data_IF_670060716958
#
_entry.id   IF_670060716958
#
_cell.length_a   1.000
_cell.length_b   1.000
_cell.length_c   1.000
_cell.angle_alpha   90.00
_cell.angle_beta   90.00
_cell.angle_gamma   90.00
#
_symmetry.space_group_name_H-M   'P 1'
#
loop_
_entity.id
_entity.type
_entity.pdbx_description
1 polymer ?
#
# COMPACT_ATOMS: atom_id res chain seq x y z
N UNK A 1 3.05 6.38 -18.76
CA UNK A 1 4.41 5.90 -20.35
C UNK A 1 4.40 3.94 -19.76
N UNK A 2 3.46 3.13 -20.23
CA UNK A 2 4.05 1.82 -20.12
C UNK A 2 5.28 1.16 -20.70
N UNK A 3 6.23 1.07 -20.33
CA UNK A 3 7.08 0.34 -21.21
C UNK A 3 7.41 -0.90 -21.21
N UNK A 4 7.02 -1.46 -22.43
CA UNK A 4 7.16 -2.92 -23.00
C UNK A 4 8.82 -3.63 -22.87
N UNK A 5 8.86 -4.79 -21.97
CA UNK A 5 10.21 -5.37 -21.85
C UNK A 5 10.87 -5.92 -22.97
N UNK A 6 11.88 -6.21 -23.41
CA UNK A 6 12.31 -6.72 -24.59
C UNK A 6 11.90 -7.80 -24.57
N UNK A 7 11.57 -8.97 -23.79
CA UNK A 7 11.10 -10.29 -24.11
C UNK A 7 9.85 -9.89 -24.89
N UNK A 8 8.70 -8.98 -25.22
CA UNK A 8 7.56 -8.45 -25.77
C UNK A 8 8.51 -8.13 -26.86
N UNK A 9 7.69 -9.00 -28.17
CA UNK A 9 8.46 -9.11 -29.62
C UNK A 9 7.34 -7.91 -30.12
N UNK A 10 8.16 -7.45 -30.92
CA UNK A 10 7.68 -6.45 -31.54
C UNK A 10 7.77 -5.00 -30.72
N UNK A 11 7.89 -4.91 -29.14
CA UNK A 11 8.17 -3.86 -28.76
C UNK A 11 9.52 -2.86 -28.96
N UNK A 12 9.30 -1.74 -28.60
CA UNK A 12 10.79 -1.15 -29.00
C UNK A 12 12.09 -1.35 -28.54
N UNK A 13 11.78 -2.17 -27.64
CA UNK A 13 12.92 -2.99 -26.89
C UNK A 13 13.70 -4.09 -27.29
N UNK A 14 12.25 -4.51 -28.20
CA UNK A 14 12.50 -6.13 -28.48
C UNK A 14 13.70 -5.48 -29.83
N UNK A 15 12.86 -4.76 -30.66
CA UNK A 15 13.42 -4.70 -31.67
C UNK A 15 15.26 -4.14 -31.83
N UNK A 16 15.03 -3.14 -30.59
CA UNK A 16 16.49 -2.51 -30.84
C UNK A 16 17.62 -3.21 -29.70
N UNK A 17 17.48 -4.22 -29.08
CA UNK A 17 17.85 -5.53 -28.79
C UNK A 17 18.52 -6.66 -30.20
N UNK A 18 17.36 -6.93 -30.93
CA UNK A 18 17.47 -7.48 -32.15
C UNK A 18 18.54 -6.86 -33.42
N UNK A 19 18.27 -5.56 -33.21
CA UNK A 19 19.71 -4.69 -34.26
C UNK A 19 21.05 -4.29 -33.12
N UNK A 20 21.13 -4.74 -32.21
CA UNK A 20 22.00 -5.39 -31.45
C UNK A 20 22.97 -6.19 -31.68
N UNK A 21 22.25 -7.30 -31.58
CA UNK A 21 22.35 -8.63 -31.80
C UNK A 21 23.37 -8.69 -33.71
N UNK A 22 22.49 -7.73 -34.46
CA UNK A 22 22.75 -7.75 -35.65
C UNK A 22 23.83 -7.51 -36.12
N UNK A 23 23.97 -6.20 -35.25
CA UNK A 23 25.30 -5.05 -35.41
C UNK A 23 26.81 -6.18 -34.64
N UNK A 24 26.58 -7.02 -33.98
CA UNK A 24 27.26 -7.81 -33.30
C UNK A 24 27.91 -8.59 -34.12
N UNK A 25 26.91 -9.20 -35.08
CA UNK A 25 27.07 -10.16 -35.91
C UNK A 25 28.11 -9.64 -37.14
N UNK A 26 27.38 -8.30 -37.46
CA UNK A 26 28.70 -7.43 -38.98
C UNK A 26 29.66 -7.45 -37.82
N UNK A 27 30.23 -7.06 -36.85
CA UNK A 27 31.54 -6.65 -36.42
C UNK A 27 32.59 -7.70 -36.23
N UNK A 28 31.89 -8.88 -35.87
CA UNK A 28 32.57 -10.21 -35.77
C UNK A 28 32.64 -11.00 -37.05
N UNK A 29 31.85 -11.08 -37.93
CA UNK A 29 32.25 -11.85 -39.00
C UNK A 29 31.85 -11.05 -40.65
N UNK A 30 32.15 -10.01 -40.39
CA UNK A 30 31.98 -8.72 -41.73
C UNK A 30 30.92 -8.46 -41.73
N UNK A 31 30.96 -7.34 -42.75
CA UNK A 31 29.71 -6.57 -43.51
C UNK A 31 29.52 -7.84 -44.41
N UNK A 32 27.99 -8.38 -44.43
CA UNK A 32 27.19 -8.98 -45.69
C UNK A 32 27.24 -8.29 -46.86
N UNK A 33 27.53 -8.72 -47.92
CA UNK A 33 27.49 -8.82 -49.41
C UNK A 33 25.69 -8.65 -49.50
N UNK A 34 25.44 -9.45 -48.78
CA UNK A 34 23.88 -9.17 -49.42
C UNK A 34 22.94 -9.29 -48.14
N UNK A 35 21.87 -8.23 -47.71
CA UNK A 35 20.99 -8.36 -46.33
C UNK A 35 19.95 -8.21 -47.30
N UNK A 36 18.99 -9.62 -46.92
CA UNK A 36 17.67 -9.89 -47.11
C UNK A 36 16.73 -10.14 -46.01
N UNK A 37 15.90 -8.91 -45.85
CA UNK A 37 15.08 -8.74 -44.52
C UNK A 37 13.92 -9.29 -45.04
N UNK A 38 13.27 -10.73 -44.67
CA UNK A 38 11.82 -10.72 -45.17
C UNK A 38 11.04 -10.64 -44.46
N UNK A 39 10.18 -9.67 -44.41
CA UNK A 39 8.84 -9.47 -43.61
C UNK A 39 8.07 -10.63 -43.46
N UNK A 40 8.11 -11.77 -42.45
CA UNK A 40 7.34 -12.39 -42.13
C UNK A 40 6.07 -12.29 -41.25
N UNK A 41 4.99 -12.21 -41.88
CA UNK A 41 3.78 -12.33 -41.21
C UNK A 41 2.96 -13.43 -40.66
N UNK A 42 3.16 -13.99 -39.14
CA UNK A 42 2.69 -15.33 -38.47
C UNK A 42 1.85 -15.76 -38.78
N UNK A 43 0.71 -14.75 -39.71
CA UNK A 43 -0.70 -15.24 -40.16
C UNK A 43 -0.86 -15.82 -41.51
N UNK A 44 0.43 -15.89 -42.26
CA UNK A 44 0.52 -16.66 -43.59
C UNK A 44 0.04 -17.79 -43.43
N UNK A 45 -0.25 -18.43 -44.81
CA UNK A 45 -0.94 -19.78 -44.50
C UNK A 45 0.18 -21.15 -44.28
N UNK A 46 1.51 -20.54 -45.06
CA UNK A 46 2.56 -21.60 -45.32
C UNK A 46 3.13 -21.69 -43.40
N UNK A 47 3.12 -21.25 -43.10
CA UNK A 47 3.66 -20.94 -41.45
C UNK A 47 2.05 -21.32 -40.47
N UNK A 48 0.95 -21.04 -40.58
CA UNK A 48 -0.15 -21.71 -40.31
C UNK A 48 -0.38 -23.01 -40.98
N UNK A 49 -0.17 -23.22 -41.52
CA UNK A 49 -0.42 -24.83 -42.12
C UNK A 49 0.48 -25.41 -41.33
N UNK A 50 1.65 -25.11 -40.88
CA UNK A 50 2.78 -26.15 -39.98
C UNK A 50 3.01 -26.40 -38.95
N UNK A 51 1.58 -25.13 -38.35
CA UNK A 51 1.15 -24.89 -36.63
C UNK A 51 0.48 -26.37 -36.20
N UNK A 52 0.56 -27.33 -34.90
CA UNK A 52 -0.13 -27.82 -34.63
C UNK A 52 -1.27 -27.50 -33.66
N UNK A 53 -2.55 -28.24 -33.70
CA UNK A 53 -3.64 -27.93 -32.43
C UNK A 53 -3.13 -27.01 -31.89
N UNK A 54 -3.54 -25.58 -31.62
CA UNK A 54 -3.05 -24.59 -30.20
C UNK A 54 -1.77 -23.96 -30.04
N UNK A 55 -1.09 -24.14 -30.90
CA UNK A 55 0.67 -24.06 -30.88
C UNK A 55 0.61 -22.43 -31.80
N UNK A 56 1.48 -21.05 -31.05
CA UNK A 56 1.55 -20.55 -31.57
C UNK A 56 3.08 -20.26 -32.16
N UNK A 57 3.28 -19.63 -33.07
CA UNK A 57 4.38 -19.10 -34.41
C UNK A 57 5.66 -18.77 -33.71
N UNK A 58 5.25 -18.72 -32.10
CA UNK A 58 6.56 -18.17 -31.65
C UNK A 58 6.63 -19.21 -30.36
N UNK A 59 6.23 -20.08 -30.57
CA UNK A 59 6.06 -21.19 -29.37
C UNK A 59 7.57 -22.10 -29.21
N UNK A 60 8.38 -22.13 -28.83
CA UNK A 60 9.76 -22.51 -28.73
C UNK A 60 9.28 -24.04 -28.05
N UNK A 61 9.66 -25.37 -28.94
CA UNK A 61 9.42 -26.61 -28.47
C UNK A 61 10.60 -27.08 -27.30
N UNK A 62 10.55 -26.81 -26.44
CA UNK A 62 11.11 -27.56 -25.66
C UNK A 62 12.04 -29.16 -25.76
N UNK A 63 13.21 -29.30 -26.32
CA UNK A 63 13.87 -30.66 -26.74
C UNK A 63 14.66 -30.65 -24.98
N UNK A 64 14.49 -31.93 -24.72
CA UNK A 64 15.50 -32.68 -24.30
C UNK A 64 16.94 -32.22 -24.82
N UNK A 65 17.87 -32.57 -23.85
CA UNK A 65 19.25 -32.02 -24.59
C UNK A 65 19.86 -33.62 -24.99
N UNK A 66 20.99 -33.51 -26.10
CA UNK A 66 21.22 -35.14 -26.68
C UNK A 66 22.58 -35.44 -26.52
N UNK A 67 23.07 -34.03 -26.07
CA UNK A 67 24.28 -34.48 -25.26
C UNK A 67 24.96 -33.88 -24.58
N UNK A 68 26.11 -34.57 -23.37
CA UNK A 68 26.50 -34.09 -22.70
C UNK A 68 26.84 -35.84 -21.53
N UNK A 69 27.21 -35.62 -20.54
CA UNK A 69 27.41 -36.69 -19.38
C UNK A 69 26.27 -36.74 -18.92
N UNK A 70 26.05 -37.91 -18.85
CA UNK A 70 24.65 -38.29 -17.88
C UNK A 70 24.80 -38.51 -16.59
N UNK A 71 23.72 -37.59 -16.14
CA UNK A 71 23.50 -37.19 -14.26
C UNK A 71 23.60 -38.59 -13.77
N UNK A 72 24.58 -38.92 -12.46
CA UNK A 72 24.34 -40.10 -11.46
C UNK A 72 22.79 -40.03 -11.28
N UNK A 73 21.83 -41.14 -11.52
CA UNK A 73 20.60 -41.14 -10.67
C UNK A 73 19.27 -40.69 -12.24
N UNK A 74 20.22 -40.23 -13.26
CA UNK A 74 18.48 -39.90 -14.06
C UNK A 74 19.15 -40.06 -15.36
N UNK A 75 19.07 -41.45 -15.88
CA UNK A 75 19.99 -42.01 -17.03
C UNK A 75 19.21 -41.08 -18.64
N UNK A 76 18.04 -40.15 -18.16
CA UNK A 76 17.45 -39.64 -19.61
C UNK A 76 18.43 -38.20 -19.25
N UNK A 77 19.34 -37.88 -18.33
CA UNK A 77 19.17 -36.16 -18.50
C UNK A 77 20.86 -36.08 -18.90
N UNK A 78 21.10 -35.51 -19.78
CA UNK A 78 22.47 -35.14 -19.61
C UNK A 78 22.93 -33.79 -19.40
N UNK A 79 24.64 -33.90 -18.59
CA UNK A 79 24.60 -32.21 -18.31
C UNK A 79 25.98 -32.18 -19.21
N UNK A 80 26.20 -30.72 -19.78
CA UNK A 80 26.92 -29.90 -20.00
C UNK A 80 27.89 -29.07 -18.99
N UNK A 81 28.96 -28.35 -19.70
CA UNK A 81 29.45 -27.30 -19.02
C UNK A 81 28.37 -26.02 -18.81
N UNK A 82 27.64 -25.68 -19.38
CA UNK A 82 26.47 -24.70 -19.08
C UNK A 82 24.88 -25.41 -19.21
N UNK A 83 23.76 -25.14 -18.41
CA UNK A 83 22.97 -26.27 -18.45
C UNK A 83 21.85 -24.79 -19.42
N UNK A 84 21.66 -23.90 -18.58
CA UNK A 84 21.14 -22.44 -18.76
C UNK A 84 21.96 -21.20 -18.10
N UNK A 85 21.63 -20.05 -18.28
CA UNK A 85 21.75 -18.90 -17.67
C UNK A 85 20.71 -18.50 -16.59
N UNK A 86 21.07 -18.19 -15.60
CA UNK A 86 20.26 -17.90 -14.48
C UNK A 86 20.48 -16.40 -14.35
N UNK A 87 19.56 -15.81 -15.16
CA UNK A 87 19.54 -13.91 -15.13
C UNK A 87 20.05 -13.30 -14.15
N UNK A 88 20.88 -12.41 -13.66
CA UNK A 88 21.05 -11.72 -12.38
C UNK A 88 19.48 -10.72 -12.09
N UNK A 89 19.04 -11.30 -10.89
CA UNK A 89 18.04 -11.04 -10.03
C UNK A 89 18.02 -9.82 -9.09
N UNK A 90 17.94 -8.29 -9.28
CA UNK A 90 17.76 -7.54 -8.35
C UNK A 90 17.25 -8.09 -6.96
N UNK A 91 17.65 -7.72 -6.05
CA UNK A 91 16.92 -7.80 -4.29
C UNK A 91 15.44 -7.34 -4.34
N UNK A 92 14.97 -6.49 -5.05
CA UNK A 92 13.87 -5.37 -4.87
C UNK A 92 12.96 -6.50 -5.89
N UNK A 93 13.38 -7.58 -6.44
CA UNK A 93 12.16 -8.67 -7.22
C UNK A 93 12.38 -9.50 -6.44
N UNK A 94 11.82 -9.67 -5.16
CA UNK A 94 12.45 -10.46 -4.05
C UNK A 94 11.61 -12.23 -4.14
N UNK A 95 10.10 -12.40 -4.76
CA UNK A 95 10.51 -13.76 -5.25
C UNK A 95 11.09 -14.54 -6.68
N UNK A 96 11.64 -13.91 -6.98
CA UNK A 96 12.73 -13.86 -8.26
C UNK A 96 13.98 -14.60 -7.56
N UNK A 97 14.31 -13.15 -6.92
CA UNK A 97 15.84 -13.59 -6.19
C UNK A 97 15.91 -14.54 -5.36
N UNK A 98 14.72 -15.00 -4.14
CA UNK A 98 14.88 -15.95 -3.14
C UNK A 98 14.32 -16.97 -3.97
N UNK A 99 14.04 -17.53 -5.15
CA UNK A 99 14.09 -18.35 -6.25
C UNK A 99 15.16 -19.18 -6.94
N UNK A 100 15.76 -17.85 -7.24
CA UNK A 100 17.58 -18.12 -7.72
C UNK A 100 18.22 -18.81 -7.06
N UNK A 101 18.26 -17.74 -5.64
CA UNK A 101 19.16 -18.28 -4.34
C UNK A 101 18.88 -19.76 -4.50
N UNK A 102 17.68 -20.42 -3.98
CA UNK A 102 17.49 -21.64 -3.84
C UNK A 102 17.60 -22.66 -4.97
N UNK A 103 17.97 -21.98 -6.45
CA UNK A 103 17.88 -23.10 -7.51
C UNK A 103 19.76 -23.20 -7.82
N UNK A 104 20.28 -21.98 -6.69
CA UNK A 104 21.30 -22.57 -6.82
C UNK A 104 22.15 -23.67 -5.72
N UNK A 105 21.31 -23.43 -4.83
CA UNK A 105 21.83 -24.29 -3.28
C UNK A 105 20.59 -25.84 -3.38
N UNK A 106 19.74 -25.61 -4.34
CA UNK A 106 19.22 -26.94 -4.31
C UNK A 106 19.45 -27.92 -5.09
N UNK A 107 20.19 -29.15 -5.07
CA UNK A 107 20.76 -29.98 -6.09
C UNK A 107 19.03 -30.69 -7.19
N UNK A 108 19.08 -30.46 -8.23
CA UNK A 108 17.97 -31.78 -9.19
C UNK A 108 16.22 -31.36 -8.69
N UNK A 109 15.43 -30.07 -8.78
CA UNK A 109 14.36 -30.01 -8.22
C UNK A 109 13.75 -30.09 -9.12
N UNK A 110 12.56 -31.15 -8.76
CA UNK A 110 11.64 -32.05 -9.92
C UNK A 110 10.68 -31.03 -10.23
N UNK A 111 10.15 -30.04 -8.95
CA UNK A 111 9.26 -28.95 -9.54
C UNK A 111 9.48 -28.04 -8.23
N UNK A 112 8.45 -27.00 -8.33
CA UNK A 112 8.74 -25.27 -8.00
C UNK A 112 8.09 -25.93 -6.09
N UNK A 113 7.18 -27.33 -6.37
CA UNK A 113 6.89 -27.47 -4.63
C UNK A 113 8.38 -28.31 -4.04
N UNK A 114 8.42 -28.90 -4.69
CA UNK A 114 10.26 -29.78 -4.04
C UNK A 114 10.81 -28.44 -3.84
N UNK A 115 11.30 -27.58 -4.69
CA UNK A 115 12.26 -26.24 -3.70
C UNK A 115 11.36 -25.40 -2.63
N UNK A 116 10.62 -25.42 -2.18
CA UNK A 116 9.93 -24.98 -0.84
C UNK A 116 9.92 -25.92 -0.23
N UNK A 117 9.89 -27.31 -0.47
CA UNK A 117 10.56 -28.77 0.63
C UNK A 117 11.36 -28.48 1.31
N UNK A 118 11.27 -27.96 2.59
CA UNK A 118 12.49 -27.94 3.37
C UNK A 118 12.13 -29.35 4.62
N UNK A 119 13.09 -30.46 4.92
CA UNK A 119 12.90 -31.01 5.95
C UNK A 119 11.68 -31.49 6.06
N UNK A 120 10.64 -32.33 4.50
CA UNK A 120 9.53 -32.23 4.92
C UNK A 120 8.30 -31.18 5.13
N UNK A 121 8.45 -30.25 5.38
CA UNK A 121 7.52 -28.98 5.56
C UNK A 121 7.61 -28.35 4.52
N UNK A 122 6.26 -27.71 3.82
CA UNK A 122 6.35 -27.15 2.25
C UNK A 122 6.33 -25.75 2.92
N UNK A 123 7.12 -25.31 2.72
CA UNK A 123 6.98 -23.49 3.04
C UNK A 123 6.47 -22.79 2.14
N UNK A 124 5.89 -21.81 2.51
CA UNK A 124 4.54 -20.77 1.77
C UNK A 124 5.14 -20.04 0.50
N UNK A 125 6.54 -19.18 1.20
CA UNK A 125 7.43 -18.83 0.11
C UNK A 125 8.67 -18.60 0.11
N UNK A 126 9.45 -18.36 -1.13
CA UNK A 126 10.64 -19.00 -1.29
C UNK A 126 11.80 -18.09 -0.29
N UNK A 127 11.40 -16.88 0.20
CA UNK A 127 12.04 -16.65 1.12
C UNK A 127 12.22 -17.52 2.57
N UNK A 128 10.78 -18.00 3.23
CA UNK A 128 10.87 -18.78 3.93
C UNK A 128 11.48 -19.91 3.69
N UNK A 129 11.64 -20.52 2.75
CA UNK A 129 12.53 -22.05 2.32
C UNK A 129 13.92 -21.56 2.63
N UNK A 130 14.47 -20.37 1.70
CA UNK A 130 16.18 -20.21 2.06
C UNK A 130 16.02 -20.04 3.71
N UNK A 131 15.20 -18.91 4.48
CA UNK A 131 15.64 -18.62 5.80
C UNK A 131 15.65 -20.29 6.39
N UNK A 132 15.05 -21.33 6.09
CA UNK A 132 15.02 -22.54 6.29
C UNK A 132 16.07 -23.16 6.28
N UNK A 133 16.95 -23.29 4.97
CA UNK A 133 18.19 -23.40 4.81
C UNK A 133 19.37 -22.78 5.30
N UNK A 134 19.24 -22.03 5.88
CA UNK A 134 19.92 -20.69 7.14
C UNK A 134 20.60 -20.30 5.64
N UNK A 135 19.72 -19.67 4.41
CA UNK A 135 20.94 -19.43 3.39
C UNK A 135 20.72 -17.76 3.73
N UNK A 136 20.01 -16.92 4.79
CA UNK A 136 19.76 -15.82 4.69
C UNK A 136 20.72 -14.93 6.33
N UNK A 137 21.19 -13.96 6.49
CA UNK A 137 21.86 -13.54 7.67
C UNK A 137 21.06 -13.64 8.82
N UNK A 138 21.17 -13.24 9.80
CA UNK A 138 20.61 -13.32 11.19
C UNK A 138 20.13 -11.86 11.50
N UNK A 139 18.69 -11.74 11.67
CA UNK A 139 18.06 -9.99 12.04
C UNK A 139 18.61 -9.79 13.51
N UNK A 140 19.44 -10.41 14.10
CA UNK A 140 20.27 -10.31 15.50
C UNK A 140 20.14 -8.44 14.81
N UNK A 141 21.01 -7.84 14.49
CA UNK A 141 21.23 -6.09 14.36
C UNK A 141 19.96 -5.16 14.17
N UNK A 142 19.03 -6.32 13.43
CA UNK A 142 17.88 -5.20 13.32
C UNK A 142 16.80 -5.34 14.33
N UNK A 143 17.14 -6.40 15.33
CA UNK A 143 16.12 -6.26 16.26
C UNK A 143 16.54 -5.60 17.33
N UNK A 144 18.05 -5.74 17.51
CA UNK A 144 18.43 -4.66 18.62
C UNK A 144 18.55 -3.71 18.59
N UNK A 145 18.74 -2.77 17.23
CA UNK A 145 18.56 -1.54 16.61
C UNK A 145 17.31 -1.07 16.95
N UNK A 146 16.17 -2.00 16.67
CA UNK A 146 14.51 -1.68 16.62
C UNK A 146 14.84 -1.28 18.50
N UNK A 147 15.13 -2.54 19.36
CA UNK A 147 15.16 -2.05 20.88
C UNK A 147 15.80 -1.01 21.55
N UNK A 148 16.76 -0.58 20.82
CA UNK A 148 17.44 0.97 21.44
C UNK A 148 16.59 2.07 20.94
N UNK A 149 15.74 1.37 19.44
CA UNK A 149 14.72 2.92 19.51
C UNK A 149 13.41 2.86 19.78
N UNK A 150 13.47 1.70 20.38
CA UNK A 150 11.54 1.50 21.20
C UNK A 150 11.91 2.36 22.92
N UNK A 151 13.25 2.29 23.18
CA UNK A 151 13.18 3.45 24.26
C UNK A 151 13.65 4.67 24.24
N UNK A 152 13.55 5.52 22.89
CA UNK A 152 13.65 6.88 23.01
C UNK A 152 12.61 7.57 22.13
N UNK A 153 12.32 6.64 20.75
CA UNK A 153 11.74 7.10 19.73
C UNK A 153 10.14 6.65 20.29
N UNK A 154 9.28 7.80 19.69
CA UNK A 154 8.02 7.75 19.38
C UNK A 154 7.55 6.71 19.07
N UNK A 155 6.05 5.78 19.18
CA UNK A 155 5.31 4.75 18.18
C UNK A 155 5.65 5.19 16.87
N UNK A 156 4.95 6.16 16.37
CA UNK A 156 5.21 6.52 14.79
C UNK A 156 6.65 6.41 14.52
N UNK A 157 7.99 7.09 15.21
CA UNK A 157 9.10 7.02 14.12
C UNK A 157 9.22 5.65 14.27
N UNK A 158 8.96 4.59 15.49
CA UNK A 158 9.69 3.50 15.49
C UNK A 158 9.02 2.64 14.20
N UNK A 159 7.65 2.74 14.05
CA UNK A 159 7.13 2.50 12.72
C UNK A 159 7.81 2.83 11.49
N UNK A 160 8.15 4.11 11.73
CA UNK A 160 8.71 4.66 9.90
C UNK A 160 10.33 3.85 9.58
N UNK A 161 11.16 3.48 11.17
CA UNK A 161 12.73 3.34 11.41
C UNK A 161 12.21 1.66 11.01
N UNK A 162 10.96 0.54 11.45
CA UNK A 162 10.46 -0.66 11.18
C UNK A 162 10.02 -0.43 9.46
N UNK A 163 9.53 0.06 8.89
CA UNK A 163 9.66 0.22 7.32
C UNK A 163 10.66 0.41 6.39
N UNK A 164 11.62 1.40 7.08
CA UNK A 164 12.79 1.53 6.23
C UNK A 164 13.54 0.21 6.48
N UNK A 165 13.65 -0.21 7.48
CA UNK A 165 14.60 -1.36 7.56
C UNK A 165 13.96 -2.57 6.35
N UNK A 166 12.57 -2.58 6.80
CA UNK A 166 11.74 -3.65 6.39
C UNK A 166 11.91 -3.28 4.48
N UNK A 167 11.74 -2.30 3.94
CA UNK A 167 12.31 -1.66 2.09
C UNK A 167 13.68 -1.91 2.47
N UNK A 168 14.66 -1.17 2.32
CA UNK A 168 16.01 -1.15 2.59
C UNK A 168 17.29 -2.42 3.35
N UNK A 169 16.38 -3.02 3.51
CA UNK A 169 17.20 -4.54 4.25
C UNK A 169 16.95 -5.53 4.12
N UNK A 170 18.20 -6.09 4.13
CA UNK A 170 17.58 -8.32 3.34
C UNK A 170 17.21 -8.96 4.86
N UNK A 171 15.48 -8.75 5.43
CA UNK A 171 15.62 -9.51 6.94
C UNK A 171 15.09 -10.87 6.66
N UNK A 172 15.44 -12.05 7.27
CA UNK A 172 15.22 -13.18 7.11
C UNK A 172 14.19 -13.20 8.05
N UNK A 173 13.55 -12.71 8.97
CA UNK A 173 12.34 -12.75 9.43
C UNK A 173 11.97 -11.61 10.18
N UNK A 174 11.25 -10.85 9.49
CA UNK A 174 10.35 -9.67 9.78
C UNK A 174 9.18 -9.76 11.05
N UNK A 175 8.69 -11.11 10.49
CA UNK A 175 7.45 -10.83 11.90
C UNK A 175 7.95 -11.26 13.60
N UNK A 176 9.21 -11.44 13.51
CA UNK A 176 9.97 -11.42 14.52
C UNK A 176 10.13 -10.58 15.73
N UNK A 177 10.17 -9.67 14.33
CA UNK A 177 10.53 -8.11 14.94
C UNK A 177 9.18 -7.67 15.22
N UNK A 178 7.94 -7.66 14.45
CA UNK A 178 6.84 -7.48 14.49
C UNK A 178 6.07 -7.98 15.77
N UNK A 179 6.61 -9.20 16.46
CA UNK A 179 5.36 -9.71 17.15
C UNK A 179 6.51 -9.62 18.74
N UNK A 180 7.43 -9.17 18.68
CA UNK A 180 8.66 -8.74 19.96
C UNK A 180 7.69 -7.00 19.87
N UNK A 181 7.86 -6.14 19.19
CA UNK A 181 7.41 -4.78 19.35
C UNK A 181 6.45 -4.14 18.93
N UNK A 182 5.19 -5.05 18.47
CA UNK A 182 3.93 -4.63 17.90
C UNK A 182 3.44 -3.47 19.05
N UNK A 183 3.67 -4.20 20.58
CA UNK A 183 2.96 -2.92 21.59
C UNK A 183 3.25 -1.65 21.39
N UNK A 184 4.96 -1.92 21.60
CA UNK A 184 5.44 -0.78 21.68
C UNK A 184 5.12 0.65 20.48
N UNK A 185 5.11 -0.41 19.02
CA UNK A 185 4.59 0.51 17.91
C UNK A 185 2.92 0.91 17.99
N UNK A 186 2.09 0.42 18.97
CA UNK A 186 0.91 0.44 18.69
C UNK A 186 0.58 1.05 20.02
N UNK A 187 1.25 1.80 21.07
CA UNK A 187 0.93 2.58 22.13
C UNK A 187 -0.09 3.62 21.73
N UNK A 188 0.57 4.45 20.50
CA UNK A 188 -0.30 5.88 20.41
C UNK A 188 -1.83 5.17 19.86
N UNK A 189 -2.15 4.19 19.17
CA UNK A 189 -3.18 3.80 18.61
C UNK A 189 -4.48 3.71 20.28
N UNK A 190 -3.72 2.85 21.08
CA UNK A 190 -3.76 2.20 22.06
C UNK A 190 -4.44 3.58 23.54
N UNK A 191 -3.71 4.34 23.01
CA UNK A 191 -3.67 5.99 23.53
C UNK A 191 -5.05 6.31 23.10
N UNK A 192 -4.89 6.61 22.03
CA UNK A 192 -5.98 7.22 21.26
C UNK A 192 -7.47 6.43 21.68
N UNK A 193 -7.25 4.77 21.28
CA UNK A 193 -8.84 3.78 21.63
C UNK A 193 -8.90 4.34 23.06
N UNK A 194 -8.19 4.81 24.41
CA UNK A 194 -8.89 4.82 25.77
C UNK A 194 -8.99 6.10 25.80
N UNK A 195 -8.57 7.17 25.27
CA UNK A 195 -8.99 8.37 25.09
C UNK A 195 -10.65 8.32 24.29
N UNK A 196 -11.00 7.79 23.27
CA UNK A 196 -12.31 7.72 22.38
C UNK A 196 -13.41 6.73 23.10
N UNK A 197 -12.97 5.81 23.82
CA UNK A 197 -13.69 4.79 24.93
C UNK A 197 -14.50 5.65 26.13
N UNK A 198 -13.42 6.34 26.42
CA UNK A 198 -13.78 6.81 28.11
C UNK A 198 -13.22 5.86 28.78
N UNK A 199 -12.65 4.74 28.36
CA UNK A 199 -12.27 3.91 29.26
C UNK A 199 -10.31 3.43 29.38
N UNK A 200 -9.72 3.94 30.43
CA UNK A 200 -8.25 3.86 30.95
C UNK A 200 -7.85 2.48 31.19
N UNK A 201 -8.48 1.81 31.36
CA UNK A 201 -8.23 0.02 31.47
C UNK A 201 -8.33 -0.97 29.90
N UNK A 202 -8.39 0.11 29.19
CA UNK A 202 -8.57 -0.56 27.86
C UNK A 202 -6.97 -0.89 27.58
N UNK A 203 -7.29 -2.84 26.91
CA UNK A 203 -5.88 -3.63 26.50
C UNK A 203 -5.33 -3.11 25.48
N UNK A 204 -4.44 -3.92 24.77
CA UNK A 204 -4.03 -4.31 23.60
C UNK A 204 -5.48 -5.33 22.98
N UNK A 205 -5.48 -4.68 21.64
CA UNK A 205 -6.78 -5.72 20.38
C UNK A 205 -5.95 -6.21 19.30
N UNK A 206 -6.47 -7.19 18.58
CA UNK A 206 -6.07 -7.31 17.39
C UNK A 206 -6.40 -5.92 16.47
N UNK A 207 -7.68 -5.42 16.51
CA UNK A 207 -7.95 -3.72 15.70
C UNK A 207 -6.76 -3.13 16.13
N UNK A 208 -6.27 -2.43 17.28
CA UNK A 208 -5.07 -1.84 17.69
C UNK A 208 -3.88 -2.41 16.78
N UNK A 209 -3.08 -3.40 16.59
CA UNK A 209 -2.24 -3.99 15.84
C UNK A 209 -2.90 -3.91 14.61
N UNK A 210 -4.02 -3.89 14.01
CA UNK A 210 -4.34 -3.67 12.97
C UNK A 210 -4.27 -2.37 12.25
N UNK A 211 -4.44 -1.24 13.03
CA UNK A 211 -4.49 -0.15 13.19
C UNK A 211 -2.40 0.45 12.58
N UNK A 212 -1.64 -0.11 13.33
CA UNK A 212 -0.13 -0.06 13.36
C UNK A 212 0.27 -0.98 12.02
N UNK A 213 0.07 -1.95 11.89
CA UNK A 213 -0.17 -2.43 10.43
C UNK A 213 -0.33 -1.74 9.02
N UNK A 214 -1.37 -1.00 9.14
CA UNK A 214 -1.99 -0.53 7.85
C UNK A 214 -1.14 1.13 7.58
N UNK A 215 -0.97 1.41 9.13
CA UNK A 215 -0.09 2.70 9.08
C UNK A 215 1.57 2.29 8.63
N UNK A 216 2.15 1.05 8.92
CA UNK A 216 3.39 0.41 8.50
C UNK A 216 3.07 0.32 6.82
N UNK A 217 1.70 -0.60 6.56
CA UNK A 217 1.81 -0.68 5.00
C UNK A 217 1.80 0.58 4.13
N UNK A 218 0.86 1.66 4.24
CA UNK A 218 1.19 2.94 3.79
C UNK A 218 2.71 3.47 3.92
N UNK A 219 3.02 3.26 4.56
CA UNK A 219 4.70 3.66 4.37
C UNK A 219 5.74 2.52 3.34
N UNK A 220 5.20 1.12 3.50
CA UNK A 220 5.94 0.31 2.59
C UNK A 220 5.49 0.47 1.20
N UNK A 221 4.34 0.55 0.78
CA UNK A 221 3.59 1.13 -0.22
C UNK A 221 4.23 2.40 -1.01
N UNK A 222 4.25 3.51 0.19
CA UNK A 222 5.05 4.67 -0.62
C UNK A 222 6.17 4.63 -0.73
N UNK A 223 7.29 3.94 -0.54
CA UNK A 223 8.73 3.43 -0.52
C UNK A 223 8.92 2.74 -1.60
N UNK A 224 8.32 1.49 -1.67
CA UNK A 224 8.88 0.64 -2.56
C UNK A 224 7.33 -0.23 -3.65
N UNK A 225 6.03 0.34 -3.63
CA UNK A 225 5.13 -0.08 -3.62
C UNK A 225 4.54 -1.48 -3.82
N UNK A 226 5.41 -1.96 -2.36
CA UNK A 226 4.84 -3.07 -1.81
C UNK A 226 3.98 -3.49 -0.68
N UNK A 227 3.19 -4.46 -0.53
CA UNK A 227 2.58 -5.00 0.81
C UNK A 227 3.37 -5.59 1.65
N UNK A 228 2.79 -5.29 2.95
CA UNK A 228 3.54 -6.45 4.10
C UNK A 228 3.26 -7.50 4.12
N UNK A 229 2.60 -8.44 3.84
CA UNK A 229 2.78 -9.50 3.12
C UNK A 229 3.44 -10.02 2.85
N UNK A 230 4.32 -9.62 1.93
CA UNK A 230 5.66 -9.89 1.15
C UNK A 230 7.15 -9.95 1.79
N UNK A 231 6.90 -9.17 3.21
CA UNK A 231 7.86 -9.56 4.20
C UNK A 231 7.30 -10.79 4.91
N UNK A 232 6.09 -11.23 5.17
CA UNK A 232 5.79 -12.55 6.08
C UNK A 232 4.52 -12.13 7.03
N UNK A 233 4.38 -10.15 7.06
CA UNK A 233 3.67 -9.80 8.45
C UNK A 233 1.98 -10.22 7.68
N UNK A 234 1.80 -9.76 8.52
CA UNK A 234 0.10 -10.56 8.35
C UNK A 234 -0.46 -9.04 7.50
N UNK A 235 -1.63 -9.32 7.01
CA UNK A 235 -2.29 -8.27 6.07
C UNK A 235 -3.08 -8.07 6.09
N UNK A 236 -3.45 -6.13 6.46
CA UNK A 236 -3.93 -5.48 7.40
C UNK A 236 -5.42 -5.53 6.57
N UNK A 237 -6.47 -5.48 7.82
CA UNK A 237 -7.71 -5.97 7.32
C UNK A 237 -8.19 -4.09 7.42
N UNK A 238 -8.07 -3.94 5.68
CA UNK A 238 -8.60 -2.19 5.72
C UNK A 238 -10.21 -1.87 5.81
N UNK A 239 -11.28 -3.15 6.25
CA UNK A 239 -12.32 -3.65 5.97
C UNK A 239 -12.61 -1.49 7.25
N UNK A 240 -13.60 -1.13 6.63
CA UNK A 240 -13.97 0.05 7.10
C UNK A 240 -14.99 0.51 7.70
N UNK A 241 -14.91 -0.14 9.13
CA UNK A 241 -15.66 -0.33 10.28
C UNK A 241 -16.01 1.34 10.74
N UNK A 242 -16.99 1.89 10.05
CA UNK A 242 -17.23 3.49 9.76
C UNK A 242 -17.23 3.79 11.64
N UNK A 243 -16.98 3.17 12.54
CA UNK A 243 -17.12 3.10 14.15
C UNK A 243 -15.62 3.97 14.47
N UNK A 244 -14.27 3.25 13.37
CA UNK A 244 -13.38 3.64 14.08
C UNK A 244 -12.42 4.73 12.80
N UNK A 245 -13.33 5.24 11.84
CA UNK A 245 -12.55 6.13 11.06
C UNK A 245 -12.52 7.62 12.08
N UNK A 246 -11.12 7.69 12.42
CA UNK A 246 -10.53 8.90 12.84
C UNK A 246 -11.80 10.48 12.93
N UNK A 247 -11.55 10.56 11.46
CA UNK A 247 -12.09 12.17 10.86
C UNK A 247 -13.52 12.15 11.36
N UNK A 248 -14.19 10.68 11.20
CA UNK A 248 -16.03 10.93 11.70
C UNK A 248 -16.27 10.74 12.86
N UNK A 249 -15.33 9.63 13.83
CA UNK A 249 -14.93 9.59 15.24
C UNK A 249 -14.89 11.19 15.93
N UNK A 250 -14.12 12.08 15.29
CA UNK A 250 -13.92 13.68 15.99
C UNK A 250 -15.38 13.68 15.84
N UNK A 251 -15.92 13.67 14.65
CA UNK A 251 -17.53 14.73 14.70
C UNK A 251 -17.99 13.85 15.25
N UNK A 252 -18.36 12.30 15.76
CA UNK A 252 -19.25 11.87 16.34
C UNK A 252 -19.24 11.57 18.24
N UNK A 253 -17.74 12.01 18.41
CA UNK A 253 -17.47 11.81 20.16
C UNK A 253 -17.47 12.94 20.76
N UNK A 254 -18.60 13.65 20.51
CA UNK A 254 -18.90 14.46 21.49
C UNK A 254 -19.62 14.28 22.87
N UNK A 255 -19.48 14.45 23.60
CA UNK A 255 -20.27 14.06 24.96
C UNK A 255 -21.36 14.97 25.30
N UNK A 256 -22.50 13.67 24.73
CA UNK A 256 -23.98 13.79 24.63
C UNK A 256 -24.51 14.17 25.86
N UNK A 257 -24.12 13.98 26.95
CA UNK A 257 -25.20 15.05 28.31
C UNK A 257 -24.76 15.74 28.09
N UNK A 258 -23.19 16.20 27.91
CA UNK A 258 -22.52 17.89 28.26
C UNK A 258 -23.38 18.77 27.37
N UNK A 259 -23.78 18.41 26.04
CA UNK A 259 -24.42 19.23 24.56
C UNK A 259 -25.77 19.01 25.15
N UNK A 260 -26.36 17.69 26.15
CA UNK A 260 -27.68 18.32 26.02
C UNK A 260 -28.09 19.24 27.35
N UNK A 261 -27.18 19.41 28.34
CA UNK A 261 -27.26 20.46 28.99
C UNK A 261 -27.48 21.74 28.40
N UNK A 262 -25.82 22.23 27.64
CA UNK A 262 -25.87 23.09 26.99
C UNK A 262 -26.82 23.63 26.61
N UNK A 263 -27.39 22.53 25.52
CA UNK A 263 -29.31 23.16 24.87
C UNK A 263 -30.11 23.23 25.42
N UNK A 264 -30.32 22.84 26.53
CA UNK A 264 -31.16 23.12 27.76
C UNK A 264 -30.89 24.66 28.09
N UNK A 265 -29.82 24.63 28.57
CA UNK A 265 -29.86 25.96 29.06
C UNK A 265 -29.63 26.93 27.82
N UNK A 266 -29.39 27.08 26.54
CA UNK A 266 -29.11 28.15 25.92
C UNK A 266 -30.63 28.28 24.61
N UNK A 267 -31.34 27.31 24.43
CA UNK A 267 -32.28 27.62 23.86
C UNK A 267 -33.75 28.50 24.13
N UNK A 268 -33.71 28.54 25.53
CA UNK A 268 -34.84 29.26 25.75
C UNK A 268 -34.20 30.74 25.96
N UNK A 269 -32.98 30.85 25.53
CA UNK A 269 -32.34 32.40 25.72
C UNK A 269 -32.60 32.93 24.24
N UNK A 270 -32.94 31.97 23.38
CA UNK A 270 -33.32 33.02 21.58
C UNK A 270 -33.95 33.93 21.69
N UNK A 271 -33.54 35.06 20.79
CA UNK A 271 -34.66 35.55 20.24
C UNK A 271 -35.41 35.01 19.39
N UNK A 272 -36.74 35.45 19.09
CA UNK A 272 -37.91 35.11 18.48
C UNK A 272 -37.16 35.19 16.53
N UNK A 273 -36.27 35.37 16.38
CA UNK A 273 -35.61 36.16 14.97
C UNK A 273 -34.90 34.65 14.92
N UNK A 274 -33.64 34.08 15.85
CA UNK A 274 -33.39 33.71 15.99
C UNK A 274 -33.48 31.63 15.88
N UNK A 275 -34.64 31.84 16.73
CA UNK A 275 -35.72 30.66 16.99
C UNK A 275 -36.16 30.07 15.37
N UNK A 276 -36.67 31.42 14.48
CA UNK A 276 -37.25 30.68 13.15
C UNK A 276 -36.26 30.43 12.68
N UNK A 277 -34.55 31.05 12.19
CA UNK A 277 -33.71 30.36 11.88
C UNK A 277 -33.20 28.51 12.46
N UNK A 278 -33.64 28.51 13.82
CA UNK A 278 -33.17 27.51 14.74
C UNK A 278 -33.93 26.39 14.03
N UNK A 279 -35.34 26.53 13.49
CA UNK A 279 -36.24 25.35 13.42
C UNK A 279 -36.46 25.07 11.93
N UNK A 280 -35.67 26.10 10.81
CA UNK A 280 -35.63 25.59 9.53
C UNK A 280 -35.01 24.83 9.23
N UNK A 281 -35.54 23.91 7.90
CA UNK A 281 -34.80 22.87 7.61
C UNK A 281 -34.18 23.01 6.60
N UNK A 282 -33.32 23.20 5.75
CA UNK A 282 -32.48 23.43 4.23
C UNK A 282 -31.00 24.20 4.82
N UNK A 283 -31.32 25.14 3.37
CA UNK A 283 -29.65 25.84 3.26
C UNK A 283 -30.16 27.25 4.04
N UNK A 284 -29.53 28.09 5.14
CA UNK A 284 -29.59 29.07 5.63
C UNK A 284 -28.60 30.12 5.52
N UNK A 285 -29.27 31.50 5.06
CA UNK A 285 -28.28 32.34 4.76
C UNK A 285 -28.36 33.42 6.46
N UNK A 286 -27.35 33.19 7.29
CA UNK A 286 -27.40 34.22 8.40
C UNK A 286 -26.64 35.51 8.38
N UNK A 287 -27.47 36.72 7.43
CA UNK A 287 -26.93 38.05 7.83
C UNK A 287 -27.38 38.65 8.73
N UNK A 288 -26.48 39.56 9.59
CA UNK A 288 -26.77 40.32 10.99
C UNK A 288 -25.56 41.39 10.89
N UNK A 289 -25.42 42.00 11.77
CA UNK A 289 -24.59 42.95 12.66
C UNK A 289 -23.94 42.06 13.27
N UNK A 290 -22.49 42.78 14.05
CA UNK A 290 -21.64 42.55 15.15
C UNK A 290 -22.85 42.44 16.15
N UNK A 291 -22.23 41.30 16.97
CA UNK A 291 -22.98 41.96 18.76
C UNK A 291 -24.35 41.22 18.29
N UNK A 292 -24.98 40.82 17.25
CA UNK A 292 -26.78 40.16 17.05
C UNK A 292 -26.50 38.74 17.62
N UNK A 293 -25.56 37.61 18.42
CA UNK A 293 -25.54 36.81 18.83
C UNK A 293 -25.11 35.29 17.64
N UNK A 294 -24.82 35.92 16.37
CA UNK A 294 -24.74 35.00 15.25
C UNK A 294 -23.81 33.58 15.74
N UNK A 295 -23.04 33.69 16.59
CA UNK A 295 -21.88 32.86 16.77
C UNK A 295 -22.67 31.88 17.63
N UNK A 296 -23.58 32.36 18.55
CA UNK A 296 -24.38 31.88 19.92
C UNK A 296 -25.29 30.65 18.95
N UNK A 297 -26.09 31.13 18.03
CA UNK A 297 -27.04 30.17 16.88
C UNK A 297 -26.34 29.77 16.52
N UNK A 298 -24.97 29.36 16.05
CA UNK A 298 -24.51 28.48 14.83
C UNK A 298 -23.82 27.86 15.89
N UNK A 299 -23.34 27.86 16.99
CA UNK A 299 -22.84 26.87 18.40
C UNK A 299 -24.27 26.16 18.51
N UNK A 300 -25.13 26.69 19.09
CA UNK A 300 -26.65 25.77 19.51
C UNK A 300 -26.83 24.94 17.83
N UNK A 301 -27.26 24.85 16.74
CA UNK A 301 -27.49 24.36 16.02
C UNK A 301 -26.19 23.16 15.99
N UNK A 302 -25.03 23.59 16.00
CA UNK A 302 -24.36 22.88 16.05
C UNK A 302 -24.22 21.52 17.14
N UNK A 303 -24.74 21.93 18.35
CA UNK A 303 -24.69 21.25 19.18
C UNK A 303 -26.27 20.35 19.50
N UNK A 304 -27.08 20.99 18.56
CA UNK A 304 -28.17 19.99 18.84
C UNK A 304 -27.91 18.88 17.43
N UNK A 305 -27.17 19.27 16.71
CA UNK A 305 -27.12 18.16 15.60
C UNK A 305 -26.06 16.97 16.11
N UNK A 306 -25.09 17.28 16.57
CA UNK A 306 -23.98 16.54 17.48
C UNK A 306 -24.72 15.72 18.96
N UNK A 307 -25.67 16.29 19.34
CA UNK A 307 -26.73 16.01 20.20
C UNK A 307 -26.66 14.56 20.09
N UNK A 308 -27.51 14.13 18.70
CA UNK A 308 -27.92 13.23 17.84
C UNK A 308 -26.89 12.60 17.31
N UNK A 309 -25.81 12.60 17.36
CA UNK A 309 -24.56 11.73 16.93
C UNK A 309 -24.93 11.88 15.29
N UNK A 310 -25.21 12.73 14.79
CA UNK A 310 -24.62 12.95 13.38
C UNK A 310 -23.71 14.29 12.95
N UNK A 311 -23.33 14.19 11.97
CA UNK A 311 -22.14 14.63 11.25
C UNK A 311 -22.23 16.13 11.33
N UNK A 312 -21.30 17.21 12.35
CA UNK A 312 -21.92 18.42 11.81
C UNK A 312 -20.63 19.17 11.73
N UNK A 313 -20.48 19.84 10.03
CA UNK A 313 -19.13 20.50 9.93
C UNK A 313 -18.92 21.72 10.10
N UNK A 314 -18.35 22.13 10.92
CA UNK A 314 -18.50 24.09 10.58
C UNK A 314 -16.80 24.31 10.55
N UNK A 315 -16.92 25.28 9.67
CA UNK A 315 -16.21 25.81 9.04
C UNK A 315 -15.85 27.03 8.54
N UNK A 316 -14.71 28.06 8.97
CA UNK A 316 -14.49 29.40 8.69
C UNK A 316 -13.68 29.58 7.70
N UNK A 317 -13.86 30.87 7.27
CA UNK A 317 -12.52 31.43 5.82
C UNK A 317 -11.58 31.60 6.19
N UNK A 318 -11.42 32.22 7.70
CA UNK A 318 -9.93 32.41 8.05
C UNK A 318 -9.68 31.72 9.93
N UNK A 319 -8.41 31.58 9.95
CA UNK A 319 -8.12 30.83 10.73
C UNK A 319 -8.20 31.67 12.24
N UNK A 320 -8.57 33.23 12.52
CA UNK A 320 -9.17 33.94 13.65
C UNK A 320 -10.81 33.35 14.04
N UNK A 321 -11.10 33.11 12.61
CA UNK A 321 -13.03 33.07 12.84
C UNK A 321 -12.89 31.50 13.02
N UNK A 322 -11.80 30.19 12.58
CA UNK A 322 -12.62 29.01 12.87
C UNK A 322 -12.12 28.83 14.58
N UNK A 323 -11.12 29.10 15.68
CA UNK A 323 -11.16 29.23 16.70
C UNK A 323 -12.36 30.15 17.50
N UNK A 324 -13.65 30.63 16.71
CA UNK A 324 -14.72 30.91 17.53
C UNK A 324 -15.53 29.39 17.10
N UNK A 325 -15.18 28.24 16.33
CA UNK A 325 -15.88 27.56 15.62
C UNK A 325 -15.31 26.22 16.90
N UNK A 326 -16.19 25.18 17.27
CA UNK A 326 -15.83 23.92 17.72
C UNK A 326 -14.90 23.52 16.16
N UNK A 327 -13.68 22.76 16.85
CA UNK A 327 -13.35 21.98 16.08
C UNK A 327 -11.81 22.59 15.26
N UNK A 328 -12.15 24.18 15.22
CA UNK A 328 -11.33 25.19 14.77
C UNK A 328 -10.11 24.86 13.34
N UNK A 329 -11.49 24.53 12.36
CA UNK A 329 -11.04 24.58 11.25
C UNK A 329 -11.69 25.48 10.05
N UNK A 330 -10.51 25.32 9.10
CA UNK A 330 -10.51 26.88 7.72
C UNK A 330 -11.57 26.13 6.85
N UNK A 331 -12.02 26.62 5.67
CA UNK A 331 -12.66 26.20 4.71
C UNK A 331 -11.17 25.27 3.63
N UNK A 332 -10.33 26.03 4.12
CA UNK A 332 -9.07 26.12 2.87
C UNK A 332 -8.55 24.30 3.78
N UNK A 333 -8.17 24.24 4.88
CA UNK A 333 -8.11 22.95 5.26
C UNK A 333 -8.88 21.86 5.40
N UNK A 334 -10.41 21.54 5.78
CA UNK A 334 -11.53 21.11 5.78
C UNK A 334 -11.48 20.61 4.00
N UNK A 335 -12.01 21.34 3.19
CA UNK A 335 -12.18 21.05 1.65
C UNK A 335 -10.76 21.07 0.81
N UNK A 336 -9.70 21.32 1.40
CA UNK A 336 -8.17 21.51 0.68
C UNK A 336 -8.56 22.36 -0.81
N UNK A 337 -8.99 23.29 0.08
CA UNK A 337 -8.90 24.92 -1.05
C UNK A 337 -7.76 25.46 -1.20
N UNK A 338 -6.97 25.97 -2.64
CA UNK A 338 -7.84 26.49 -3.60
C UNK A 338 -8.34 24.80 -4.82
N UNK A 339 -9.45 24.73 -4.96
CA UNK A 339 -9.74 24.24 -6.49
C UNK A 339 -9.22 24.65 -7.67
N UNK A 340 -8.92 24.44 -8.73
CA UNK A 340 -7.96 24.93 -9.49
C UNK A 340 -8.71 25.21 -10.42
N UNK A 341 -9.84 26.08 -10.26
CA UNK A 341 -10.93 26.39 -10.95
C UNK A 341 -10.54 27.38 -12.52
N UNK A 342 -9.69 27.67 -12.84
CA UNK A 342 -8.89 28.62 -13.60
C UNK A 342 -8.26 28.38 -14.41
N UNK A 343 -7.43 26.68 -14.46
CA UNK A 343 -6.57 26.12 -15.49
C UNK A 343 -6.71 25.10 -15.91
N UNK A 344 -8.00 24.27 -15.13
CA UNK A 344 -8.33 23.23 -15.77
C UNK A 344 -9.68 23.40 -15.74
N UNK A 345 -9.98 22.49 -17.16
CA UNK A 345 -12.16 22.61 -17.27
C UNK A 345 -12.60 21.64 -15.72
N UNK A 346 -11.93 20.29 -15.55
CA UNK A 346 -12.38 19.92 -14.59
C UNK A 346 -11.48 19.49 -13.28
N UNK A 347 -11.65 20.35 -12.37
CA UNK A 347 -10.94 20.75 -11.67
C UNK A 347 -10.99 19.49 -9.92
N UNK A 348 -10.24 18.78 -10.06
CA UNK A 348 -10.28 17.85 -8.83
C UNK A 348 -9.91 18.36 -7.51
N UNK A 349 -10.88 17.66 -6.91
CA UNK A 349 -10.70 18.03 -5.15
C UNK A 349 -9.63 16.99 -4.86
N UNK A 350 -8.57 17.44 -3.91
CA UNK A 350 -7.87 16.87 -3.35
C UNK A 350 -7.69 15.49 -2.48
N UNK A 351 -8.94 15.52 -2.07
CA UNK A 351 -9.67 14.67 -0.92
C UNK A 351 -10.21 13.14 -1.62
N UNK A 352 -9.12 12.54 -1.37
CA UNK A 352 -8.88 10.79 -2.26
C UNK A 352 -10.35 10.33 -1.44
N UNK A 353 -11.24 9.61 -2.78
CA UNK A 353 -11.84 8.86 -2.13
C UNK A 353 -12.47 7.87 -1.18
N UNK A 354 -11.28 7.47 -0.80
CA UNK A 354 -11.13 6.22 0.28
C UNK A 354 -10.43 7.20 1.51
N UNK A 355 -10.36 8.24 1.86
CA UNK A 355 -9.42 9.00 2.57
C UNK A 355 -10.81 9.26 3.97
N UNK A 356 -10.45 9.42 4.98
CA UNK A 356 -11.13 9.69 6.19
C UNK A 356 -11.83 11.01 6.22
N UNK A 357 -11.31 11.88 5.68
CA UNK A 357 -12.32 13.40 5.30
C UNK A 357 -13.26 13.19 4.01
N UNK A 358 -13.26 12.12 2.98
CA UNK A 358 -14.17 12.03 2.22
C UNK A 358 -15.16 11.01 2.72
N UNK A 359 -15.05 10.60 4.06
CA UNK A 359 -16.04 9.73 4.77
C UNK A 359 -16.91 10.42 5.76
N UNK A 360 -16.02 11.94 6.44
CA UNK A 360 -16.97 13.28 6.63
C UNK A 360 -18.29 13.63 5.74
N UNK A 361 -17.47 13.60 4.86
CA UNK A 361 -18.61 14.77 3.83
C UNK A 361 -19.16 13.65 2.82
N UNK A 362 -19.00 12.28 3.06
CA UNK A 362 -20.38 11.59 2.14
C UNK A 362 -21.48 11.14 3.20
N UNK A 363 -23.00 11.44 2.69
CA UNK A 363 -24.16 11.19 3.27
C UNK A 363 -24.31 9.71 3.92
#
# INVERSE_FOLDING_TARGET
MVVLPSSFTESPRYMHERTQDAMTYVRNYGRPDLFLTFTCNSKWEEITAELMPGQQSFDRRWKRRVQGRVVPGFPEIKKTDCLSRVYTVHPNNRECFYLRLLLHHVVGPASFQRLRTIQGHICNTYHEACNRLGLLENDAQWRDTMKEAASVQSPRQLRQLFSIILTSCELASPVLIWDELKERMSEDFLFQARRLASNPKLLFSNDIFNQSLIAIEDQVLAAANHNVNMYGLPQPTRETDPDFCREVLQEKGYNCKQLKTFIEENEPLLTPEQRDAYHHRGIIFLDAPGGTGKTFLINLLLAKIRQRREIALAVAPSVIAATLLPCERTAHSAFKLPLTMTKEEYPLCRVKKNSGTAKVLKR
#
